data_IF_837570913789
#
_entry.id   IF_837570913789
#
_cell.length_a   1.000
_cell.length_b   1.000
_cell.length_c   1.000
_cell.angle_alpha   90.00
_cell.angle_beta   90.00
_cell.angle_gamma   90.00
#
_symmetry.space_group_name_H-M   'P 1'
#
loop_
_entity.id
_entity.type
_entity.pdbx_description
1 polymer ?
#
# COMPACT_ATOMS: atom_id res chain seq x y z
N UNK A 1 -20.71 7.19 -0.58
CA UNK A 1 -19.90 5.91 -0.34
C UNK A 1 -19.82 5.79 0.97
N UNK A 2 -20.06 4.83 1.76
CA UNK A 2 -19.98 4.48 3.10
C UNK A 2 -18.33 4.73 3.67
N UNK A 3 -17.97 4.97 4.75
CA UNK A 3 -16.45 4.83 5.06
C UNK A 3 -15.83 3.66 4.78
N UNK A 4 -16.69 2.27 4.94
CA UNK A 4 -15.98 1.77 4.33
C UNK A 4 -15.30 1.52 2.77
N UNK A 5 -16.46 1.67 1.93
CA UNK A 5 -15.87 2.03 0.88
C UNK A 5 -14.85 2.73 -0.02
N UNK A 6 -14.77 3.49 0.78
CA UNK A 6 -13.70 5.31 0.68
C UNK A 6 -12.46 4.54 1.07
N UNK A 7 -12.31 3.93 2.12
CA UNK A 7 -11.30 2.68 2.44
C UNK A 7 -10.66 1.79 1.30
N UNK A 8 -11.66 0.97 1.20
CA UNK A 8 -11.65 -0.15 0.05
C UNK A 8 -11.25 0.69 -0.90
N UNK A 9 -11.03 1.64 -1.58
CA UNK A 9 -11.25 2.40 -2.45
C UNK A 9 -9.60 2.65 -2.36
N UNK A 10 -9.09 3.53 -1.27
CA UNK A 10 -7.76 3.98 -0.92
C UNK A 10 -6.65 2.57 -1.13
N UNK A 11 -7.38 1.29 -0.36
CA UNK A 11 -6.11 0.26 -0.34
C UNK A 11 -6.17 -0.19 -1.61
N UNK A 12 -7.66 -0.28 -2.86
CA UNK A 12 -6.91 -0.88 -3.90
C UNK A 12 -6.23 0.08 -4.81
N UNK A 13 -6.05 1.16 -4.71
CA UNK A 13 -5.18 2.44 -5.80
C UNK A 13 -3.53 1.78 -4.93
N UNK A 14 -3.62 1.69 -3.56
CA UNK A 14 -1.97 0.93 -2.93
C UNK A 14 -2.03 -0.09 -3.49
N UNK A 15 -2.94 -0.96 -3.73
CA UNK A 15 -2.57 -2.22 -4.28
C UNK A 15 -2.24 -2.46 -5.39
N UNK A 16 -2.27 -1.13 -6.69
CA UNK A 16 -2.25 -0.84 -8.21
C UNK A 16 -0.71 -0.55 -8.21
N UNK A 17 -0.26 0.44 -7.30
CA UNK A 17 1.22 1.31 -6.79
C UNK A 17 1.80 -0.22 -7.12
N UNK A 18 1.47 -1.31 -5.69
CA UNK A 18 2.75 -2.08 -5.56
C UNK A 18 2.22 -2.81 -7.21
N UNK A 19 1.17 -3.16 -7.77
CA UNK A 19 1.66 -4.13 -8.97
C UNK A 19 2.12 -3.62 -9.95
N UNK A 20 2.50 -2.39 -10.26
CA UNK A 20 3.01 -1.89 -10.76
C UNK A 20 4.76 -1.74 -10.99
N UNK A 21 5.35 -1.81 -9.55
CA UNK A 21 6.11 -2.09 -9.21
C UNK A 21 6.91 -3.52 -9.28
N UNK A 22 5.63 -4.44 -8.84
CA UNK A 22 5.67 -6.04 -9.57
C UNK A 22 5.94 -6.10 -10.67
N UNK A 23 5.34 -5.36 -11.65
CA UNK A 23 5.65 -5.79 -13.13
C UNK A 23 7.02 -5.27 -13.66
N UNK A 24 7.24 -3.92 -12.75
CA UNK A 24 9.08 -3.64 -13.56
C UNK A 24 9.98 -4.42 -12.72
N UNK A 25 9.75 -5.02 -11.61
CA UNK A 25 10.96 -6.04 -11.48
C UNK A 25 10.63 -7.14 -12.09
N UNK A 26 9.82 -7.74 -12.46
CA UNK A 26 9.87 -8.86 -13.33
C UNK A 26 10.22 -8.62 -14.63
N UNK A 27 10.15 -7.38 -15.67
CA UNK A 27 10.28 -6.79 -16.70
C UNK A 27 11.96 -6.70 -16.50
N UNK A 28 12.81 -6.25 -15.42
CA UNK A 28 14.37 -6.35 -14.88
C UNK A 28 14.76 -7.59 -14.94
N UNK A 29 14.08 -8.30 -14.73
CA UNK A 29 14.93 -9.63 -14.46
C UNK A 29 14.71 -10.78 -16.05
N UNK A 30 13.78 -10.20 -16.92
CA UNK A 30 13.29 -10.69 -18.18
C UNK A 30 13.54 -10.01 -19.49
N UNK A 31 13.63 -8.82 -19.96
CA UNK A 31 13.27 -8.13 -21.39
C UNK A 31 13.91 -6.93 -20.63
N UNK A 32 14.58 -6.55 -19.66
CA UNK A 32 14.97 -4.56 -19.72
C UNK A 32 16.37 -5.32 -20.40
N UNK A 33 16.38 -4.43 -21.37
CA UNK A 33 17.67 -4.25 -22.15
C UNK A 33 18.77 -3.47 -20.77
N UNK A 34 20.11 -3.60 -21.01
CA UNK A 34 21.51 -4.07 -19.91
C UNK A 34 21.67 -2.17 -19.07
N UNK A 35 21.21 -1.62 -20.18
CA UNK A 35 21.66 0.05 -19.85
C UNK A 35 20.48 0.67 -19.27
N UNK A 36 19.40 -0.16 -18.93
CA UNK A 36 18.03 0.80 -18.48
C UNK A 36 17.85 0.54 -16.76
N UNK A 37 19.41 -0.21 -16.53
CA UNK A 37 18.95 -0.49 -14.50
C UNK A 37 18.63 0.42 -13.93
N UNK A 38 19.37 1.97 -14.05
CA UNK A 38 19.33 3.19 -13.80
C UNK A 38 17.90 3.36 -13.45
N UNK A 39 17.61 3.61 -14.88
CA UNK A 39 16.03 3.96 -15.26
C UNK A 39 14.89 3.19 -14.29
N UNK A 40 14.93 2.02 -14.17
CA UNK A 40 14.20 0.79 -13.52
C UNK A 40 14.51 1.27 -11.84
N UNK A 41 15.88 1.57 -11.40
CA UNK A 41 15.98 1.55 -10.30
C UNK A 41 15.05 2.82 -9.50
N UNK A 42 15.37 4.14 -10.37
CA UNK A 42 14.50 5.49 -10.14
C UNK A 42 12.82 5.20 -10.03
N UNK A 43 12.38 4.34 -11.02
CA UNK A 43 10.96 3.98 -10.94
C UNK A 43 10.71 3.18 -9.66
N UNK A 44 11.31 2.11 -9.42
CA UNK A 44 11.12 1.04 -8.13
C UNK A 44 11.50 2.02 -6.48
N UNK A 45 12.41 2.94 -6.64
CA UNK A 45 12.15 3.68 -5.88
C UNK A 45 11.54 4.42 -5.36
N UNK A 46 10.47 5.57 -6.35
CA UNK A 46 9.90 6.51 -6.63
C UNK A 46 8.14 6.00 -5.76
N UNK A 47 8.34 4.73 -6.77
CA UNK A 47 6.97 3.46 -6.34
C UNK A 47 6.81 3.22 -4.73
N UNK A 48 8.07 2.74 -4.60
CA UNK A 48 8.14 2.31 -3.10
C UNK A 48 7.99 3.40 -2.20
N UNK A 49 8.56 4.72 -2.29
CA UNK A 49 8.39 5.81 -1.53
C UNK A 49 6.52 5.89 -1.68
N UNK A 50 6.08 6.19 -2.52
CA UNK A 50 4.98 6.38 -2.64
C UNK A 50 4.00 5.75 -1.74
N UNK A 51 4.47 4.26 -2.14
CA UNK A 51 3.26 3.33 -1.32
C UNK A 51 3.59 3.16 -0.13
N UNK A 52 4.90 3.38 0.51
CA UNK A 52 5.15 3.17 2.15
C UNK A 52 4.23 5.25 2.55
N UNK A 53 4.40 5.98 2.06
CA UNK A 53 4.26 6.99 2.08
C UNK A 53 2.27 7.04 2.56
N UNK A 54 1.70 6.47 1.25
CA UNK A 54 0.31 6.73 1.54
C UNK A 54 -0.14 5.30 2.52
N UNK A 55 0.41 4.26 2.36
CA UNK A 55 0.47 3.40 3.86
C UNK A 55 0.08 3.99 5.21
N UNK A 56 1.25 4.57 5.40
CA UNK A 56 1.95 4.81 6.90
C UNK A 56 0.90 6.24 7.31
N UNK A 57 0.35 7.21 6.27
CA UNK A 57 -0.64 7.84 6.16
C UNK A 57 -1.77 8.64 7.21
N UNK A 58 -1.47 9.79 8.00
CA UNK A 58 -2.53 9.95 8.54
C UNK A 58 -4.08 9.36 7.88
N UNK A 59 -4.31 9.56 7.15
CA UNK A 59 -5.53 9.46 6.08
C UNK A 59 -5.93 7.46 6.36
N UNK A 60 -4.96 7.11 6.29
CA UNK A 60 -4.98 5.38 6.56
C UNK A 60 -5.26 4.86 8.00
N UNK A 61 -4.33 5.81 8.71
CA UNK A 61 -4.61 5.54 9.92
C UNK A 61 -6.48 6.10 10.52
N UNK A 62 -6.59 6.81 10.05
CA UNK A 62 -8.40 7.54 10.44
C UNK A 62 -9.68 6.21 9.75
N UNK A 63 -9.25 6.03 8.60
CA UNK A 63 -10.13 4.91 8.21
C UNK A 63 -9.49 3.48 9.01
N UNK A 64 -8.93 3.00 9.48
CA UNK A 64 -8.59 1.90 10.63
C UNK A 64 -8.89 1.95 11.57
N UNK A 65 -9.17 3.38 12.41
CA UNK A 65 -9.40 3.83 13.93
C UNK A 65 -11.15 4.18 13.70
N UNK A 66 -11.50 4.43 12.54
CA UNK A 66 -12.92 4.89 12.24
C UNK A 66 -13.65 3.50 12.50
N UNK A 67 -13.22 2.64 11.57
CA UNK A 67 -14.16 1.39 11.10
C UNK A 67 -13.64 0.02 12.28
N UNK A 68 -12.30 -0.14 12.96
CA UNK A 68 -11.88 -0.54 14.00
C UNK A 68 -13.16 -0.41 15.19
N UNK A 69 -13.93 0.38 15.17
CA UNK A 69 -15.13 1.09 16.09
C UNK A 69 -16.46 0.56 15.50
N UNK A 70 -16.67 0.28 14.12
CA UNK A 70 -18.27 0.33 13.52
C UNK A 70 -18.49 -1.24 14.02
N UNK A 71 -19.52 -1.35 14.59
CA UNK A 71 -20.00 -2.44 14.29
C UNK A 71 -20.82 -3.13 12.99
N UNK A 72 -21.26 -2.21 12.37
CA UNK A 72 -21.99 -2.34 10.76
C UNK A 72 -20.99 -3.15 9.43
N UNK A 73 -19.88 -3.49 10.01
CA UNK A 73 -18.78 -4.15 8.94
C UNK A 73 -19.29 -5.60 8.70
N UNK A 74 -19.44 -6.14 7.28
CA UNK A 74 -19.62 -7.70 7.32
C UNK A 74 -18.04 -8.48 7.34
N UNK A 75 -18.08 -9.79 7.89
CA UNK A 75 -16.89 -10.77 8.69
C UNK A 75 -16.01 -10.48 7.57
N UNK A 76 -16.25 -10.22 6.12
CA UNK A 76 -15.03 -10.34 5.04
C UNK A 76 -14.37 -8.94 5.25
N UNK A 77 -15.49 -7.85 5.56
CA UNK A 77 -15.10 -6.10 5.57
C UNK A 77 -14.22 -5.87 7.34
N UNK A 78 -14.43 -6.64 7.62
CA UNK A 78 -13.60 -6.63 9.41
C UNK A 78 -12.43 -7.38 9.37
N UNK A 79 -12.63 -8.69 8.15
CA UNK A 79 -10.97 -9.33 7.72
C UNK A 79 -10.41 -8.25 7.18
N UNK A 80 -10.87 -7.65 6.41
CA UNK A 80 -10.08 -6.83 5.49
C UNK A 80 -9.40 -5.48 6.35
N UNK A 81 -9.93 -4.61 7.25
CA UNK A 81 -9.58 -3.53 7.76
C UNK A 81 -8.40 -4.24 8.75
N UNK A 82 -8.70 -5.67 9.78
CA UNK A 82 -7.71 -6.52 10.71
C UNK A 82 -6.12 -6.72 10.24
N UNK A 83 -6.10 -7.03 8.28
CA UNK A 83 -5.13 -7.16 7.72
C UNK A 83 -4.57 -6.36 7.43
N UNK A 84 -5.29 -4.92 7.23
CA UNK A 84 -4.44 -4.04 6.66
C UNK A 84 -4.13 -3.24 7.54
N UNK A 85 -4.60 -3.47 8.84
CA UNK A 85 -4.09 -2.73 10.31
C UNK A 85 -2.45 -3.36 10.62
N UNK A 86 -2.92 -4.57 10.63
CA UNK A 86 -1.90 -5.31 10.83
C UNK A 86 -0.43 -5.01 10.41
N UNK A 87 -0.57 -4.61 8.60
CA UNK A 87 0.33 -4.36 7.43
C UNK A 87 0.66 -2.47 8.07
N UNK A 88 -0.09 -1.73 8.31
CA UNK A 88 -0.14 -0.24 8.65
C UNK A 88 0.83 -0.60 10.32
N UNK A 89 0.27 -1.10 11.55
CA UNK A 89 1.48 -1.41 12.68
C UNK A 89 2.81 -1.34 12.43
N UNK A 90 2.75 -2.29 11.54
CA UNK A 90 3.98 -2.98 11.14
C UNK A 90 5.08 -2.63 10.58
N UNK A 91 4.27 -1.37 9.62
CA UNK A 91 5.36 -0.43 9.00
C UNK A 91 5.35 1.16 9.46
N UNK A 92 4.59 1.39 10.42
CA UNK A 92 4.77 2.41 11.33
C UNK A 92 5.61 2.31 11.92
N UNK A 93 5.83 1.36 12.88
CA UNK A 93 7.14 1.03 13.87
C UNK A 93 8.49 1.02 13.25
N UNK A 94 8.99 1.26 11.96
CA UNK A 94 10.02 1.02 11.24
C UNK A 94 9.99 2.63 11.23
N UNK A 95 11.51 3.34 12.14
CA UNK A 95 11.38 4.60 11.72
C UNK A 95 12.01 4.93 9.88
N UNK A 96 11.57 5.71 9.34
CA UNK A 96 11.65 6.54 8.37
C UNK A 96 13.10 6.58 7.48
N UNK A 97 14.08 6.94 8.61
CA UNK A 97 15.23 7.13 8.63
C UNK A 97 16.20 6.04 9.27
N UNK A 98 16.86 5.14 8.41
CA UNK A 98 17.96 4.28 8.84
C UNK A 98 19.40 5.02 9.35
#
# INVERSE_FOLDING_TARGET
MSGYDEFIDFVKELYDIRKASELIEWDQETYMPPKSVEGRGCMLATLSGIYHEKLVSKKMGKYLDELSKTKDLTDEQKANVREIKRIYEKKTKVPLKL
#
